data_IF_450778014614
#
_entry.id   IF_450778014614
#
_cell.length_a   1.000
_cell.length_b   1.000
_cell.length_c   1.000
_cell.angle_alpha   90.00
_cell.angle_beta   90.00
_cell.angle_gamma   90.00
#
_symmetry.space_group_name_H-M   'P 1'
#
loop_
_entity.id
_entity.type
_entity.pdbx_description
1 polymer ?
#
# COMPACT_ATOMS: atom_id res chain seq x y z
N UNK A 1 44.58 51.24 -1.12
CA UNK A 1 44.06 51.35 0.59
C UNK A 1 45.17 50.28 1.04
N UNK A 2 45.60 50.79 1.88
CA UNK A 2 46.69 49.65 3.21
C UNK A 2 45.76 49.72 4.18
N UNK A 3 45.44 48.32 4.25
CA UNK A 3 44.74 47.75 5.06
C UNK A 3 45.51 48.27 6.02
N UNK A 4 45.05 48.50 7.30
CA UNK A 4 45.16 48.31 8.88
C UNK A 4 45.70 47.23 9.44
N UNK A 5 46.85 47.42 10.33
CA UNK A 5 47.24 45.96 11.05
C UNK A 5 46.02 44.52 11.62
N UNK A 6 45.63 45.80 12.43
CA UNK A 6 43.87 45.35 13.13
C UNK A 6 43.11 44.57 11.71
N UNK A 7 42.84 45.32 11.12
CA UNK A 7 42.01 44.45 9.50
C UNK A 7 42.51 43.00 9.03
N UNK A 8 43.94 43.31 9.29
CA UNK A 8 44.53 41.74 8.84
C UNK A 8 44.41 41.06 9.81
N UNK A 9 44.42 40.87 10.91
CA UNK A 9 44.04 40.06 11.79
C UNK A 9 42.51 39.88 12.10
N UNK A 10 41.78 40.63 12.27
CA UNK A 10 40.47 40.28 11.56
C UNK A 10 40.20 39.50 10.75
N UNK A 11 40.59 39.90 9.27
CA UNK A 11 40.20 39.16 8.01
C UNK A 11 41.12 37.85 8.36
N UNK A 12 42.26 37.58 8.71
CA UNK A 12 42.57 35.92 8.99
C UNK A 12 42.00 35.47 10.36
N UNK A 13 41.28 36.07 11.17
CA UNK A 13 40.20 35.34 12.10
C UNK A 13 39.12 34.89 11.35
N UNK A 14 38.88 35.81 10.48
CA UNK A 14 37.28 35.27 10.02
C UNK A 14 37.86 34.34 8.69
N UNK A 15 38.85 34.48 8.16
CA UNK A 15 39.57 33.35 7.19
C UNK A 15 39.35 31.49 7.81
N UNK A 16 40.02 31.93 8.98
CA UNK A 16 40.36 30.90 9.88
C UNK A 16 39.21 30.56 10.75
N UNK A 17 38.11 31.02 10.76
CA UNK A 17 36.62 30.50 11.60
C UNK A 17 35.95 30.11 10.23
N UNK A 18 36.04 30.51 8.99
CA UNK A 18 35.22 30.08 7.95
C UNK A 18 35.83 28.99 7.35
N UNK A 19 37.32 28.24 7.24
CA UNK A 19 37.91 27.13 7.37
C UNK A 19 37.39 25.88 8.05
N UNK A 20 37.36 26.44 9.62
CA UNK A 20 37.20 25.54 10.61
C UNK A 20 35.54 25.09 10.24
N UNK A 21 35.22 26.25 10.41
CA UNK A 21 33.28 25.31 10.17
C UNK A 21 33.13 24.95 8.67
N UNK A 22 33.69 25.33 7.64
CA UNK A 22 33.26 24.75 6.54
C UNK A 22 34.21 23.69 5.84
N UNK A 23 35.20 23.39 6.74
CA UNK A 23 36.38 21.69 6.18
C UNK A 23 34.89 20.96 7.37
N UNK A 24 35.03 21.71 8.51
CA UNK A 24 34.25 20.52 9.36
C UNK A 24 33.06 19.77 8.72
N UNK A 25 32.40 20.86 8.41
CA UNK A 25 30.70 20.40 7.63
C UNK A 25 31.22 19.71 6.59
N UNK A 26 32.00 20.05 5.66
CA UNK A 26 32.63 19.27 4.61
C UNK A 26 32.88 17.96 4.85
N UNK A 27 33.59 17.81 5.72
CA UNK A 27 34.16 16.68 5.99
C UNK A 27 33.34 15.67 7.22
N UNK A 28 32.31 16.17 7.40
CA UNK A 28 30.88 15.37 8.61
C UNK A 28 30.37 15.42 7.11
N UNK A 29 30.07 15.86 6.27
CA UNK A 29 29.19 15.98 4.83
C UNK A 29 29.39 14.58 4.34
N UNK A 30 31.12 14.66 3.81
CA UNK A 30 31.51 13.41 3.28
C UNK A 30 31.28 12.39 3.73
N UNK A 31 31.57 12.15 5.29
CA UNK A 31 31.39 10.96 6.43
C UNK A 31 30.16 10.38 6.40
N UNK A 32 29.38 11.03 6.54
CA UNK A 32 28.26 10.46 6.39
C UNK A 32 27.54 10.10 5.37
N UNK A 33 27.37 10.86 4.27
CA UNK A 33 26.96 10.06 2.92
C UNK A 33 27.82 9.44 2.36
N UNK A 34 29.13 9.14 2.39
CA UNK A 34 29.84 8.16 1.65
C UNK A 34 29.59 6.59 2.78
N UNK A 35 28.77 6.41 3.89
CA UNK A 35 28.43 5.20 4.34
C UNK A 35 27.67 4.60 4.11
N UNK A 36 28.10 3.33 3.47
CA UNK A 36 26.51 2.66 3.14
C UNK A 36 26.26 1.64 4.11
N UNK A 37 25.17 1.58 4.13
CA UNK A 37 24.23 0.52 5.26
C UNK A 37 23.68 -0.55 4.06
N UNK A 38 23.35 -1.30 5.10
CA UNK A 38 22.98 -2.46 4.30
C UNK A 38 21.21 -2.44 4.75
N UNK A 39 20.33 -2.93 4.22
CA UNK A 39 18.84 -2.40 3.93
C UNK A 39 18.30 -3.05 5.54
N UNK A 40 17.22 -2.61 5.76
CA UNK A 40 16.48 -3.25 6.76
C UNK A 40 15.35 -3.91 6.91
N UNK A 41 15.14 -4.94 7.36
CA UNK A 41 13.80 -5.44 7.25
C UNK A 41 13.18 -4.80 8.83
N UNK A 42 11.83 -4.72 8.79
CA UNK A 42 11.00 -3.99 9.44
C UNK A 42 10.73 -5.10 10.84
N UNK A 43 11.01 -4.47 12.16
CA UNK A 43 10.99 -5.09 13.25
C UNK A 43 9.68 -4.39 14.02
N UNK A 44 9.47 -4.48 15.17
CA UNK A 44 8.21 -4.89 15.94
C UNK A 44 8.16 -2.87 16.11
N UNK A 45 9.28 -2.21 16.04
CA UNK A 45 9.26 -0.88 16.24
C UNK A 45 10.26 -0.35 14.83
N UNK A 46 9.85 0.56 14.28
CA UNK A 46 10.18 0.77 12.68
C UNK A 46 10.26 2.53 12.54
N UNK A 47 11.05 3.21 11.78
CA UNK A 47 10.81 4.54 11.39
C UNK A 47 11.42 3.70 9.80
N UNK A 48 10.55 4.33 9.02
CA UNK A 48 9.85 3.96 7.94
C UNK A 48 10.13 5.50 6.88
N UNK A 49 11.05 5.60 6.27
CA UNK A 49 11.32 6.78 5.01
C UNK A 49 9.72 6.04 3.99
N UNK A 50 9.41 7.24 3.30
CA UNK A 50 8.71 7.01 1.73
C UNK A 50 8.89 8.57 1.01
N UNK A 51 9.31 7.74 -0.14
CA UNK A 51 9.85 8.59 -1.32
C UNK A 51 8.76 9.31 -1.96
N UNK A 52 8.48 10.57 -1.71
CA UNK A 52 7.10 11.13 -1.85
C UNK A 52 6.78 11.44 -3.33
N UNK A 53 8.01 11.11 -4.72
CA UNK A 53 8.30 11.28 -6.18
C UNK A 53 7.32 9.23 -6.76
N UNK A 54 7.21 8.60 -5.60
CA UNK A 54 6.37 7.76 -6.11
C UNK A 54 5.10 7.72 -5.89
N UNK A 55 4.67 8.92 -5.76
CA UNK A 55 3.13 9.39 -6.03
C UNK A 55 1.73 8.58 -4.47
N UNK A 56 2.81 8.80 -3.15
CA UNK A 56 2.26 8.23 -2.06
C UNK A 56 3.14 9.18 -1.14
N UNK A 57 1.91 9.54 -0.40
CA UNK A 57 2.67 10.70 1.16
C UNK A 57 1.72 9.92 2.36
N UNK A 58 2.34 10.32 3.73
CA UNK A 58 1.42 9.63 4.51
C UNK A 58 0.77 10.79 5.21
N UNK A 59 -0.50 10.67 5.14
CA UNK A 59 -1.42 11.71 5.89
C UNK A 59 -1.74 11.16 7.65
N UNK A 60 -1.55 11.76 8.19
CA UNK A 60 -2.46 12.30 9.45
C UNK A 60 -3.78 12.07 9.48
N UNK A 61 -4.60 11.72 9.68
CA UNK A 61 -6.15 11.98 10.11
C UNK A 61 -6.55 11.48 11.02
N UNK A 62 -7.57 12.13 11.67
CA UNK A 62 -8.28 11.37 12.91
C UNK A 62 -7.01 10.94 14.11
N UNK A 63 -6.00 11.32 13.88
CA UNK A 63 -4.78 10.30 14.85
C UNK A 63 -4.11 9.06 14.40
N UNK A 64 -4.38 8.54 13.30
CA UNK A 64 -4.06 7.14 12.46
C UNK A 64 -3.59 7.93 11.28
N UNK A 65 -1.69 7.58 11.22
CA UNK A 65 -1.11 7.81 10.45
C UNK A 65 -1.49 6.90 9.21
N UNK A 66 -1.31 7.41 7.86
CA UNK A 66 -1.46 6.53 6.71
C UNK A 66 -0.76 6.58 5.20
N UNK A 67 -0.38 5.24 4.81
CA UNK A 67 0.17 5.95 3.23
C UNK A 67 -1.29 5.84 2.03
N UNK A 68 -1.52 6.71 1.79
CA UNK A 68 -2.74 7.89 0.91
C UNK A 68 -1.76 7.83 -0.55
N UNK A 69 -2.32 7.49 -1.65
CA UNK A 69 -2.25 7.61 -2.78
C UNK A 69 -2.48 9.18 -2.94
N UNK A 70 -1.31 10.04 -3.71
CA UNK A 70 -1.70 11.23 -4.79
C UNK A 70 -1.83 11.21 -5.72
N UNK A 71 -3.12 13.07 -6.32
CA UNK A 71 -3.51 12.81 -8.03
C UNK A 71 -2.09 14.01 -8.27
N UNK A 72 -1.11 13.58 -8.69
CA UNK A 72 0.21 14.00 -9.37
C UNK A 72 0.81 15.72 -9.55
N UNK A 73 -0.10 16.77 -9.23
CA UNK A 73 0.44 17.78 -9.24
C UNK A 73 -0.04 19.31 -8.21
N UNK A 74 0.30 18.82 -6.49
CA UNK A 74 0.21 19.59 -5.60
C UNK A 74 1.37 19.43 -4.81
N UNK A 75 2.41 18.39 -4.77
CA UNK A 75 2.89 18.15 -3.85
C UNK A 75 4.08 18.84 -3.62
N UNK A 76 4.68 20.19 -3.98
CA UNK A 76 5.81 20.46 -3.43
C UNK A 76 5.59 22.28 -2.49
N UNK A 77 4.59 21.98 -1.94
CA UNK A 77 4.49 23.74 -1.25
C UNK A 77 4.48 23.28 0.31
N UNK A 78 5.32 23.44 1.21
CA UNK A 78 5.06 23.44 2.55
C UNK A 78 4.15 24.36 2.79
N UNK A 79 2.77 24.24 3.85
CA UNK A 79 1.74 24.61 4.80
C UNK A 79 0.86 24.40 3.21
N UNK A 80 0.43 23.62 2.60
CA UNK A 80 -1.17 23.19 2.02
C UNK A 80 -1.95 23.03 2.91
N UNK A 81 -2.83 23.66 3.27
CA UNK A 81 -4.06 22.93 4.37
C UNK A 81 -4.73 22.97 3.21
N UNK A 82 -5.01 22.87 2.17
CA UNK A 82 -6.17 23.05 1.22
C UNK A 82 -5.76 21.90 0.16
N UNK A 83 -5.81 20.66 0.41
CA UNK A 83 -6.38 19.60 -0.74
C UNK A 83 -7.82 19.17 -0.47
N UNK A 84 -8.74 19.72 -1.76
CA UNK A 84 -9.95 19.27 -1.32
C UNK A 84 -10.51 17.97 -1.42
N UNK A 85 -9.96 17.08 -0.99
CA UNK A 85 -10.02 15.68 -1.17
C UNK A 85 -10.74 15.68 0.48
N UNK A 86 -12.06 15.30 0.50
CA UNK A 86 -13.22 14.85 2.01
C UNK A 86 -12.11 13.96 2.34
N UNK A 87 -12.21 14.03 3.72
CA UNK A 87 -11.73 13.25 4.65
C UNK A 87 -12.26 11.96 4.37
N UNK A 88 -13.47 11.68 3.85
CA UNK A 88 -13.75 10.38 3.04
C UNK A 88 -13.41 9.80 2.14
N UNK A 89 -12.73 10.56 0.95
CA UNK A 89 -12.13 9.99 0.18
C UNK A 89 -10.33 9.97 0.08
N UNK A 90 -10.01 10.78 1.20
CA UNK A 90 -8.47 9.90 2.32
C UNK A 90 -8.37 8.82 2.58
N UNK A 91 -9.70 8.95 3.63
CA UNK A 91 -10.25 7.13 4.12
C UNK A 91 -10.18 5.99 3.15
N UNK A 92 -10.54 6.28 2.17
CA UNK A 92 -10.83 5.32 1.20
C UNK A 92 -9.66 4.55 0.25
N UNK A 93 -8.85 6.03 0.09
CA UNK A 93 -7.54 5.48 -0.68
C UNK A 93 -6.44 5.54 0.74
N UNK A 94 -6.81 5.15 1.97
CA UNK A 94 -5.81 4.68 2.54
C UNK A 94 -4.89 2.90 2.81
N UNK A 95 -3.77 3.03 2.91
CA UNK A 95 -3.05 1.97 2.57
C UNK A 95 -3.08 1.49 4.36
N UNK A 96 -3.11 -0.07 4.74
CA UNK A 96 -3.10 -0.83 5.82
C UNK A 96 -1.56 -0.57 5.88
N UNK A 97 -0.66 -0.32 7.05
CA UNK A 97 0.43 -0.12 7.30
C UNK A 97 1.06 -1.73 7.72
N UNK A 98 -0.27 -2.28 8.86
CA UNK A 98 0.28 -3.68 9.15
C UNK A 98 0.36 -4.34 8.09
N UNK A 99 -0.23 -4.62 6.67
CA UNK A 99 0.04 -5.95 5.48
C UNK A 99 1.20 -4.86 4.88
N UNK A 100 1.65 -3.53 4.85
CA UNK A 100 3.18 -3.23 4.26
C UNK A 100 3.82 -3.62 5.26
N UNK A 101 3.66 -3.28 6.29
CA UNK A 101 5.00 -3.87 7.34
C UNK A 101 5.32 -5.48 6.76
N UNK A 102 4.01 -6.00 6.84
CA UNK A 102 4.27 -8.09 6.72
C UNK A 102 4.85 -8.00 5.50
N UNK A 103 4.44 -7.24 4.28
CA UNK A 103 5.49 -7.49 2.94
C UNK A 103 6.69 -7.11 2.69
N UNK A 104 7.15 -6.23 3.72
CA UNK A 104 8.11 -5.82 3.56
C UNK A 104 9.18 -6.71 4.38
N UNK A 105 8.38 -7.68 5.43
CA UNK A 105 9.01 -8.52 5.96
C UNK A 105 9.25 -9.73 5.57
N UNK A 106 8.19 -9.86 3.87
CA UNK A 106 8.19 -11.35 3.00
C UNK A 106 7.18 -11.98 2.94
N UNK A 107 6.48 -11.55 3.82
CA UNK A 107 4.60 -12.31 4.07
C UNK A 107 3.92 -12.03 2.55
N UNK A 108 3.37 -13.35 2.01
CA UNK A 108 2.85 -13.16 0.66
C UNK A 108 1.57 -13.05 1.35
N UNK A 109 0.90 -13.23 2.39
CA UNK A 109 -1.02 -13.25 2.73
C UNK A 109 -1.44 -11.97 2.20
N UNK A 110 -0.99 -10.75 2.92
CA UNK A 110 -1.81 -9.22 2.63
C UNK A 110 -1.49 -9.10 1.11
N UNK A 111 -0.45 -9.73 0.87
CA UNK A 111 0.02 -9.12 -0.87
C UNK A 111 -1.00 -8.47 -1.96
N UNK A 112 -1.93 -10.29 -1.69
CA UNK A 112 -3.35 -10.41 -2.73
C UNK A 112 -3.85 -9.03 -2.38
N UNK A 113 -4.56 -8.98 -1.35
CA UNK A 113 -5.40 -7.34 -0.84
C UNK A 113 -4.56 -6.21 -1.09
N UNK A 114 -3.47 -6.07 -0.64
CA UNK A 114 -2.82 -4.73 -1.74
C UNK A 114 -2.70 -4.41 -3.26
N UNK A 115 -2.46 -5.69 -3.47
CA UNK A 115 -2.42 -5.78 -4.95
C UNK A 115 -4.04 -5.03 -5.71
N UNK A 116 -5.37 -5.81 -5.18
CA UNK A 116 -6.56 -5.52 -4.98
C UNK A 116 -6.61 -3.99 -4.56
N UNK A 117 -5.96 -3.38 -3.56
CA UNK A 117 -6.20 -1.98 -3.15
C UNK A 117 -5.91 -1.31 -4.72
N UNK A 118 -4.57 -1.36 -4.66
CA UNK A 118 -3.66 -0.65 -5.59
C UNK A 118 -4.25 -0.60 -7.02
N UNK A 119 -4.51 -1.48 -7.05
CA UNK A 119 -5.84 -1.75 -8.90
C UNK A 119 -7.09 -1.29 -8.52
N UNK A 120 -7.86 -0.51 -7.83
CA UNK A 120 -9.07 -0.24 -7.60
C UNK A 120 -9.82 -1.52 -7.27
N UNK A 121 -9.25 -2.63 -6.92
CA UNK A 121 -10.24 -3.95 -6.63
C UNK A 121 -11.16 -3.88 -5.65
N UNK A 122 -12.13 -3.89 -5.31
CA UNK A 122 -12.88 -4.00 -4.15
C UNK A 122 -13.64 -4.65 -3.94
N UNK A 123 -13.50 -5.37 -2.69
CA UNK A 123 -14.52 -6.05 -2.07
C UNK A 123 -15.72 -5.04 -1.68
N UNK A 124 -17.03 -5.20 -2.46
CA UNK A 124 -18.20 -4.26 -1.77
C UNK A 124 -19.34 -5.33 -2.10
N UNK A 125 -20.48 -4.69 -1.43
CA UNK A 125 -21.81 -5.73 -1.30
C UNK A 125 -22.42 -6.06 -2.59
N UNK A 126 -22.17 -5.13 -3.57
CA UNK A 126 -22.54 -4.95 -4.89
C UNK A 126 -22.06 -5.84 -6.01
N UNK A 127 -20.70 -5.57 -6.17
CA UNK A 127 -20.22 -6.34 -7.34
C UNK A 127 -18.98 -7.99 -6.78
N UNK A 128 -19.29 -8.25 -5.24
CA UNK A 128 -19.36 -9.29 -4.96
C UNK A 128 -20.09 -10.49 -4.80
N UNK A 129 -20.10 -11.81 -5.65
CA UNK A 129 -21.00 -12.82 -5.18
C UNK A 129 -20.94 -12.67 -4.08
N UNK A 130 -22.84 -13.38 -3.69
CA UNK A 130 -22.70 -14.61 -2.12
C UNK A 130 -22.63 -15.59 -2.00
N UNK A 131 -22.58 -16.64 -3.33
CA UNK A 131 -21.76 -17.65 -2.94
C UNK A 131 -20.49 -17.21 -3.72
N UNK A 132 -19.25 -17.57 -3.27
CA UNK A 132 -17.92 -17.94 -3.59
C UNK A 132 -17.93 -18.87 -4.48
N UNK A 133 -17.36 -19.20 -5.72
CA UNK A 133 -16.91 -20.20 -6.77
C UNK A 133 -15.58 -20.07 -6.97
N UNK A 134 -14.58 -20.46 -6.37
CA UNK A 134 -13.55 -20.15 -6.91
C UNK A 134 -12.54 -21.14 -7.66
N UNK A 135 -11.96 -20.32 -8.66
CA UNK A 135 -11.35 -21.11 -9.90
C UNK A 135 -9.85 -19.74 -9.44
N UNK A 136 -8.77 -21.16 -9.99
CA UNK A 136 -7.41 -21.13 -9.88
C UNK A 136 -7.08 -20.42 -11.72
N UNK A 137 -6.66 -19.76 -11.93
CA UNK A 137 -5.71 -19.24 -13.08
C UNK A 137 -5.47 -20.61 -14.05
N UNK A 138 -4.68 -21.65 -13.37
CA UNK A 138 -4.03 -22.79 -13.65
C UNK A 138 -5.42 -23.30 -14.28
N UNK A 139 -6.67 -23.81 -13.01
CA UNK A 139 -7.63 -24.56 -13.40
C UNK A 139 -8.67 -23.75 -14.41
N UNK A 140 -8.43 -22.39 -14.78
CA UNK A 140 -9.16 -22.09 -15.95
C UNK A 140 -8.34 -22.59 -17.23
N UNK A 141 -6.88 -22.09 -17.07
CA UNK A 141 -5.92 -22.24 -18.19
C UNK A 141 -6.36 -24.07 -18.62
N UNK A 142 -6.18 -24.79 -18.08
CA UNK A 142 -6.46 -26.44 -18.27
C UNK A 142 -7.55 -26.18 -19.00
N UNK A 143 -8.98 -25.59 -18.30
CA UNK A 143 -10.27 -26.05 -18.70
C UNK A 143 -10.69 -25.06 -20.57
N UNK A 144 -9.32 -24.18 -20.44
CA UNK A 144 -9.73 -23.51 -22.11
C UNK A 144 -8.50 -24.19 -22.81
N UNK A 145 -7.55 -24.93 -22.35
CA UNK A 145 -6.19 -25.89 -23.56
C UNK A 145 -7.25 -27.05 -23.79
N UNK A 146 -8.59 -27.66 -23.00
CA UNK A 146 -9.45 -28.53 -23.51
C UNK A 146 -9.22 -29.62 -22.38
N UNK A 147 -9.13 -29.46 -20.92
CA UNK A 147 -9.75 -30.22 -20.04
C UNK A 147 -11.15 -30.71 -20.46
N UNK A 148 -11.67 -31.44 -20.70
CA UNK A 148 -12.92 -32.05 -20.90
C UNK A 148 -13.77 -31.68 -19.31
N UNK A 149 -13.34 -32.44 -18.52
CA UNK A 149 -13.87 -32.55 -17.12
C UNK A 149 -13.93 -31.03 -16.27
N UNK A 150 -13.21 -30.09 -16.35
CA UNK A 150 -12.93 -28.81 -15.75
C UNK A 150 -13.44 -27.67 -16.79
N UNK A 151 -13.43 -27.94 -18.27
CA UNK A 151 -14.25 -27.20 -19.07
C UNK A 151 -15.80 -27.34 -18.68
N UNK A 152 -16.19 -28.45 -18.67
CA UNK A 152 -18.19 -28.76 -18.63
C UNK A 152 -18.21 -28.46 -17.13
N UNK A 153 -17.18 -28.12 -15.99
CA UNK A 153 -17.31 -27.52 -14.56
C UNK A 153 -17.53 -25.76 -14.50
N UNK A 154 -16.42 -25.52 -15.91
CA UNK A 154 -16.50 -23.75 -15.80
C UNK A 154 -17.79 -23.28 -16.21
N UNK A 155 -17.78 -24.23 -17.70
CA UNK A 155 -19.15 -23.75 -18.33
C UNK A 155 -20.77 -23.84 -17.29
N UNK A 156 -20.64 -25.05 -16.82
CA UNK A 156 -21.82 -25.20 -15.08
C UNK A 156 -22.21 -24.13 -14.61
N UNK A 157 -20.43 -23.56 -14.14
CA UNK A 157 -20.21 -22.95 -12.82
C UNK A 157 -20.98 -20.97 -13.41
N UNK A 158 -20.48 -21.31 -15.12
CA UNK A 158 -21.13 -19.79 -15.60
C UNK A 158 -21.97 -19.86 -16.21
N UNK A 159 -23.08 -20.97 -16.20
CA UNK A 159 -24.43 -21.16 -16.92
C UNK A 159 -24.15 -20.83 -18.13
N UNK A 160 -23.05 -20.61 -18.62
CA UNK A 160 -22.74 -19.88 -20.16
C UNK A 160 -21.46 -21.04 -21.05
N UNK A 161 -21.40 -21.00 -22.46
CA UNK A 161 -20.47 -22.21 -23.22
C UNK A 161 -19.77 -21.37 -23.40
N UNK A 162 -18.43 -21.57 -23.32
CA UNK A 162 -16.99 -20.94 -23.51
C UNK A 162 -17.08 -19.90 -24.76
N UNK A 163 -17.82 -20.49 -25.29
CA UNK A 163 -18.30 -19.19 -26.88
C UNK A 163 -19.69 -18.21 -26.67
N UNK A 164 -19.48 -18.33 -25.43
CA UNK A 164 -20.94 -17.13 -24.93
C UNK A 164 -22.36 -18.03 -25.25
N UNK A 165 -22.63 -19.27 -25.55
CA UNK A 165 -23.75 -19.54 -26.19
C UNK A 165 -24.11 -20.21 -24.39
N UNK A 166 -25.79 -19.38 -23.94
CA UNK A 166 -26.68 -19.90 -22.62
C UNK A 166 -26.44 -21.57 -22.51
N UNK A 167 -26.48 -22.10 -21.55
CA UNK A 167 -26.54 -23.61 -21.33
C UNK A 167 -28.41 -23.99 -21.43
N UNK A 168 -28.84 -25.23 -21.57
CA UNK A 168 -29.80 -25.38 -21.68
C UNK A 168 -30.83 -25.85 -20.35
N UNK A 169 -30.21 -26.00 -19.37
CA UNK A 169 -30.07 -26.08 -18.02
C UNK A 169 -29.85 -24.45 -16.97
N UNK A 170 -31.03 -24.11 -16.52
CA UNK A 170 -31.03 -22.71 -16.16
C UNK A 170 -30.36 -23.27 -14.49
N UNK A 171 -29.45 -22.64 -14.27
CA UNK A 171 -28.54 -22.73 -12.93
C UNK A 171 -28.79 -20.96 -11.98
N UNK A 172 -29.66 -20.65 -11.64
CA UNK A 172 -30.02 -19.26 -11.53
C UNK A 172 -28.63 -19.06 -9.82
N UNK A 173 -27.87 -19.59 -9.20
CA UNK A 173 -26.74 -19.69 -8.71
C UNK A 173 -26.00 -18.92 -9.31
N UNK A 174 -25.28 -20.05 -10.06
CA UNK A 174 -24.49 -19.49 -11.26
C UNK A 174 -24.56 -18.12 -12.03
N UNK A 175 -25.70 -17.90 -12.47
CA UNK A 175 -25.88 -16.62 -13.40
C UNK A 175 -26.12 -15.62 -12.33
N UNK A 176 -26.43 -15.63 -11.36
CA UNK A 176 -26.30 -14.50 -9.98
C UNK A 176 -25.12 -14.02 -9.64
N UNK A 177 -24.24 -15.32 -9.33
CA UNK A 177 -22.88 -15.05 -8.77
C UNK A 177 -21.79 -15.59 -9.74
N UNK A 178 -21.90 -16.19 -10.81
CA UNK A 178 -20.52 -16.58 -11.34
C UNK A 178 -19.62 -17.14 -10.52
N UNK A 179 -18.56 -16.41 -10.76
CA UNK A 179 -16.85 -17.47 -10.53
C UNK A 179 -16.26 -16.11 -10.07
N UNK A 180 -15.62 -16.42 -9.09
CA UNK A 180 -14.34 -15.60 -8.04
C UNK A 180 -12.75 -16.59 -9.09
N UNK A 181 -12.18 -15.41 -9.41
CA UNK A 181 -11.12 -15.95 -10.21
C UNK A 181 -9.72 -15.53 -9.25
N UNK A 182 -9.05 -16.76 -9.09
CA UNK A 182 -7.79 -16.34 -7.95
C UNK A 182 -6.67 -16.29 -9.00
N UNK A 183 -5.98 -15.10 -9.03
CA UNK A 183 -4.86 -14.71 -9.47
C UNK A 183 -3.69 -14.27 -9.23
N UNK A 184 -2.25 -15.48 -9.48
CA UNK A 184 -0.82 -15.05 -8.84
C UNK A 184 -0.35 -14.04 -9.50
N UNK A 185 -0.37 -12.79 -8.76
CA UNK A 185 -0.04 -11.74 -9.41
C UNK A 185 1.76 -11.84 -8.30
N UNK A 186 2.55 -12.15 -8.72
CA UNK A 186 3.98 -11.84 -8.54
C UNK A 186 4.95 -10.26 -8.47
N UNK A 187 5.40 -10.10 -7.23
CA UNK A 187 5.74 -8.40 -7.36
C UNK A 187 6.70 -8.78 -6.26
N UNK A 188 7.80 -7.92 -6.88
CA UNK A 188 9.04 -7.80 -6.42
C UNK A 188 9.35 -7.15 -5.33
N UNK A 189 10.38 -7.10 -3.96
CA UNK A 189 9.76 -7.07 -2.94
C UNK A 189 11.49 -6.95 -2.23
N UNK A 190 12.07 -6.19 -2.10
CA UNK A 190 13.22 -6.20 -1.27
C UNK A 190 12.96 -6.23 0.37
N UNK A 191 13.40 -8.04 1.10
CA UNK A 191 13.25 -8.21 2.12
C UNK A 191 14.84 -8.05 2.94
N UNK A 192 14.83 -6.80 3.35
CA UNK A 192 16.64 -6.67 4.25
C UNK A 192 17.19 -6.27 2.80
N UNK A 193 18.37 -6.81 2.65
CA UNK A 193 19.29 -6.77 1.39
C UNK A 193 19.02 -8.18 0.72
N UNK A 194 18.00 -8.65 0.19
CA UNK A 194 17.08 -10.01 -0.28
C UNK A 194 16.15 -9.23 -1.26
N UNK A 195 16.43 -8.71 -2.42
CA UNK A 195 15.01 -8.92 -3.56
C UNK A 195 14.34 -10.13 -3.65
N UNK A 196 13.56 -10.25 -3.17
CA UNK A 196 12.59 -11.27 -3.04
C UNK A 196 11.47 -11.03 -3.81
N UNK A 197 10.91 -12.38 -4.90
CA UNK A 197 9.57 -12.34 -5.39
C UNK A 197 8.50 -12.88 -4.55
N UNK A 198 7.42 -12.26 -4.37
CA UNK A 198 6.58 -12.94 -3.61
C UNK A 198 5.14 -13.01 -4.44
N UNK A 199 4.44 -14.09 -4.10
CA UNK A 199 2.78 -14.28 -5.09
C UNK A 199 2.09 -13.78 -4.12
N UNK A 200 1.06 -12.76 -4.41
CA UNK A 200 0.36 -12.67 -3.62
C UNK A 200 -1.33 -12.77 -4.89
N UNK A 201 -1.84 -13.36 -3.88
CA UNK A 201 -3.35 -14.34 -4.66
C UNK A 201 -4.69 -12.83 -4.70
N UNK A 202 -4.60 -12.29 -5.73
CA UNK A 202 -5.42 -11.32 -6.20
C UNK A 202 -7.09 -12.15 -6.57
N UNK A 203 -7.82 -11.75 -5.87
CA UNK A 203 -9.37 -12.32 -6.28
C UNK A 203 -9.94 -11.78 -7.12
N UNK A 204 -10.70 -11.73 -8.77
CA UNK A 204 -11.56 -11.01 -9.21
C UNK A 204 -12.68 -11.91 -9.51
N UNK A 205 -14.34 -11.10 -9.25
CA UNK A 205 -15.57 -11.79 -9.78
C UNK A 205 -15.30 -11.62 -11.09
N UNK A 206 -16.33 -12.80 -11.90
CA UNK A 206 -16.45 -12.54 -13.05
C UNK A 206 -17.29 -13.24 -13.57
N UNK A 207 -18.43 -12.57 -14.08
CA UNK A 207 -19.69 -12.92 -14.64
C UNK A 207 -19.86 -12.74 -16.24
N UNK A 208 -20.52 -13.82 -17.42
CA UNK A 208 -20.73 -13.33 -18.54
C UNK A 208 -21.28 -12.66 -18.69
N UNK A 209 -21.18 -11.83 -19.45
CA UNK A 209 -22.36 -10.47 -19.99
C UNK A 209 -23.72 -10.95 -19.92
N UNK A 210 -24.37 -12.00 -20.51
CA UNK A 210 -25.46 -12.79 -21.14
C UNK A 210 -25.99 -13.13 -19.01
N UNK A 211 -24.86 -13.18 -18.22
CA UNK A 211 -26.39 -13.38 -17.26
C UNK A 211 -25.93 -12.49 -16.04
N UNK A 212 -25.08 -10.98 -16.52
CA UNK A 212 -25.54 -10.04 -16.22
C UNK A 212 -26.61 -9.37 -17.03
N UNK A 213 -27.17 -9.08 -18.18
CA UNK A 213 -28.43 -8.96 -18.35
C UNK A 213 -29.65 -9.43 -18.07
N UNK A 214 -29.11 -10.83 -17.87
CA UNK A 214 -30.32 -11.71 -17.66
C UNK A 214 -30.84 -10.79 -15.97
N UNK A 215 -29.54 -10.78 -15.01
CA UNK A 215 -30.20 -10.30 -13.77
C UNK A 215 -30.64 -8.98 -13.68
N UNK A 216 -29.77 -7.92 -14.49
CA UNK A 216 -30.47 -6.88 -14.61
C UNK A 216 -31.78 -6.37 -15.48
N UNK A 217 -32.21 -7.79 -16.27
CA UNK A 217 -34.01 -7.24 -16.66
C UNK A 217 -34.38 -8.26 -15.67
N UNK A 218 -34.00 -8.83 -14.77
CA UNK A 218 -35.22 -9.22 -13.98
C UNK A 218 -35.49 -8.25 -12.78
N UNK A 219 -34.41 -8.16 -11.98
CA UNK A 219 -34.35 -6.92 -10.99
C UNK A 219 -34.30 -5.50 -11.34
N UNK A 220 -34.37 -5.06 -12.43
CA UNK A 220 -34.70 -3.71 -13.16
C UNK A 220 -35.01 -3.02 -11.94
N UNK A 221 -36.74 -3.65 -11.78
CA UNK A 221 -38.31 -2.94 -11.30
C UNK A 221 -39.27 -3.83 -10.44
N UNK A 222 -38.21 -5.29 -10.23
CA UNK A 222 -39.48 -6.19 -9.39
C UNK A 222 -38.33 -7.14 -8.28
N UNK A 223 -39.38 -7.02 -6.98
CA UNK A 223 -38.67 -7.56 -5.78
C UNK A 223 -39.60 -9.22 -6.22
N UNK A 224 -40.11 -9.37 -6.49
CA UNK A 224 -40.46 -10.70 -6.23
C UNK A 224 -40.47 -11.64 -8.30
N UNK A 225 -39.36 -12.17 -8.15
CA UNK A 225 -39.27 -12.49 -9.64
C UNK A 225 -39.67 -14.01 -10.00
N UNK A 226 -41.14 -14.34 -10.59
CA UNK A 226 -41.08 -15.95 -10.54
C UNK A 226 -40.66 -16.62 -11.44
N UNK A 227 -40.77 -18.03 -11.38
CA UNK A 227 -39.34 -18.72 -12.20
C UNK A 227 -40.01 -18.91 -13.45
N UNK A 228 -41.03 -19.00 -13.57
CA UNK A 228 -41.41 -18.27 -15.12
C UNK A 228 -41.69 -17.23 -15.79
N UNK A 229 -40.80 -16.50 -15.04
CA UNK A 229 -40.26 -14.75 -15.70
C UNK A 229 -38.82 -15.03 -15.76
N UNK A 230 -38.24 -15.89 -15.05
CA UNK A 230 -36.80 -16.41 -14.99
C UNK A 230 -36.99 -16.94 -16.85
N UNK A 231 -37.36 -17.97 -16.64
CA UNK A 231 -37.31 -18.30 -17.51
C UNK A 231 -37.94 -18.06 -19.25
N UNK A 232 -38.62 -16.82 -19.03
CA UNK A 232 -39.28 -16.32 -20.03
C UNK A 232 -38.30 -15.49 -20.65
N UNK A 233 -37.76 -14.54 -19.84
CA UNK A 233 -36.51 -13.77 -19.58
C UNK A 233 -35.43 -14.49 -20.56
N UNK A 234 -34.82 -15.63 -19.90
CA UNK A 234 -33.54 -16.62 -20.07
C UNK A 234 -33.88 -16.61 -21.60
N UNK A 235 -35.27 -17.45 -22.16
CA UNK A 235 -35.71 -17.77 -23.18
C UNK A 235 -35.19 -16.84 -24.40
N UNK A 236 -36.00 -15.74 -23.71
CA UNK A 236 -36.20 -14.50 -24.92
C UNK A 236 -34.60 -13.89 -25.12
N UNK A 237 -33.54 -13.46 -24.23
CA UNK A 237 -32.02 -13.66 -24.37
C UNK A 237 -31.22 -14.20 -24.92
N UNK A 238 -31.64 -15.36 -25.06
CA UNK A 238 -30.79 -16.34 -25.98
C UNK A 238 -31.65 -16.42 -27.24
N UNK A 239 -32.65 -16.23 -27.71
CA UNK A 239 -33.21 -15.92 -29.28
C UNK A 239 -32.70 -14.71 -29.83
N UNK A 240 -32.67 -13.50 -28.73
CA UNK A 240 -31.64 -12.58 -29.13
C UNK A 240 -30.26 -12.64 -29.73
N UNK A 241 -29.55 -13.58 -28.86
CA UNK A 241 -28.42 -13.45 -29.33
C UNK A 241 -28.46 -14.44 -30.42
N UNK A 242 -29.11 -15.46 -30.87
CA UNK A 242 -29.08 -16.13 -31.75
C UNK A 242 -29.45 -15.50 -33.33
N UNK A 243 -30.23 -14.64 -33.06
CA UNK A 243 -31.05 -13.75 -34.07
C UNK A 243 -29.90 -12.40 -34.16
N UNK A 244 -28.87 -12.66 -33.50
CA UNK A 244 -27.94 -11.30 -33.75
C UNK A 244 -27.75 -10.32 -33.45
N UNK A 245 -28.99 -9.71 -33.01
CA UNK A 245 -29.34 -8.48 -32.45
C UNK A 245 -28.69 -7.93 -30.89
N UNK A 246 -27.82 -9.13 -30.33
CA UNK A 246 -27.42 -9.38 -28.99
C UNK A 246 -25.92 -9.39 -29.28
N UNK A 247 -25.26 -8.49 -28.81
CA UNK A 247 -23.61 -8.71 -28.75
C UNK A 247 -23.72 -10.13 -27.83
N UNK A 248 -22.80 -10.97 -28.66
CA UNK A 248 -22.64 -12.39 -28.22
C UNK A 248 -21.01 -12.26 -27.37
N UNK A 249 -20.32 -12.39 -26.58
CA UNK A 249 -19.54 -12.17 -25.76
C UNK A 249 -18.45 -13.46 -25.85
N UNK A 250 -17.40 -13.57 -26.24
CA UNK A 250 -16.24 -15.03 -26.43
C UNK A 250 -15.59 -14.94 -24.95
N UNK A 251 -16.99 -15.74 -24.35
CA UNK A 251 -16.42 -15.81 -22.80
C UNK A 251 -14.70 -16.82 -22.79
N UNK A 252 -14.49 -17.78 -23.71
CA UNK A 252 -13.36 -18.34 -23.54
C UNK A 252 -11.95 -17.53 -23.69
N UNK A 253 -12.29 -16.25 -24.43
CA UNK A 253 -11.11 -14.76 -24.91
C UNK A 253 -11.28 -14.05 -23.59
N UNK A 254 -12.54 -13.90 -23.06
CA UNK A 254 -12.61 -13.48 -21.74
C UNK A 254 -11.78 -13.22 -20.70
N UNK A 255 -12.19 -14.81 -20.29
CA UNK A 255 -11.25 -15.50 -19.19
C UNK A 255 -9.90 -15.74 -19.57
N UNK A 256 -9.39 -16.05 -20.88
CA UNK A 256 -7.73 -16.11 -21.08
C UNK A 256 -7.40 -14.26 -21.12
N UNK A 257 -8.20 -13.53 -21.42
CA UNK A 257 -7.75 -12.30 -20.90
C UNK A 257 -7.76 -11.48 -19.26
N UNK A 258 -8.12 -12.24 -18.66
CA UNK A 258 -7.72 -11.97 -17.45
C UNK A 258 -6.87 -13.04 -16.44
N UNK A 259 -6.75 -14.18 -17.31
CA UNK A 259 -5.59 -14.72 -16.56
C UNK A 259 -4.55 -14.30 -17.53
N UNK A 260 -4.23 -13.55 -18.64
CA UNK A 260 -3.22 -13.19 -19.15
C UNK A 260 -1.77 -12.82 -18.51
N UNK A 261 -0.78 -13.56 -18.64
CA UNK A 261 0.35 -13.31 -18.17
C UNK A 261 0.44 -11.62 -17.59
N UNK A 262 0.54 -11.20 -18.99
CA UNK A 262 0.87 -9.61 -19.49
C UNK A 262 0.08 -8.35 -18.73
N UNK A 263 -1.00 -9.31 -18.10
CA UNK A 263 -1.90 -8.57 -17.27
C UNK A 263 -1.89 -8.40 -16.17
N UNK A 264 -0.72 -9.67 -15.55
CA UNK A 264 -1.01 -10.04 -14.01
C UNK A 264 0.21 -9.54 -14.18
N UNK A 265 1.80 -9.14 -14.29
CA UNK A 265 2.46 -7.96 -14.68
C UNK A 265 2.16 -7.04 -14.43
N UNK A 266 1.17 -6.47 -15.38
CA UNK A 266 0.66 -5.05 -15.27
C UNK A 266 -0.21 -4.93 -13.63
N UNK A 267 -0.77 -5.47 -13.08
CA UNK A 267 -0.87 -5.45 -12.00
C UNK A 267 -0.11 -4.91 -10.81
N UNK A 268 1.13 -5.68 -10.90
CA UNK A 268 2.04 -5.76 -10.18
C UNK A 268 3.25 -4.42 -10.22
N UNK A 269 2.80 -3.72 -11.02
CA UNK A 269 3.39 -2.32 -11.56
C UNK A 269 3.41 -1.21 -10.37
N UNK A 270 2.32 -0.95 -10.00
CA UNK A 270 1.81 -0.06 -8.95
C UNK A 270 2.60 -0.40 -7.61
N UNK A 271 1.99 -1.69 -7.02
CA UNK A 271 2.21 -2.70 -5.89
C UNK A 271 3.98 -2.26 -5.59
N UNK A 272 4.95 -2.68 -7.15
CA UNK A 272 6.14 -3.13 -6.70
C UNK A 272 6.73 -1.51 -6.76
N UNK A 273 6.16 -0.11 -7.29
CA UNK A 273 6.57 1.05 -7.14
C UNK A 273 6.41 0.95 -5.71
N UNK A 274 5.29 1.30 -5.29
CA UNK A 274 5.36 1.63 -3.79
C UNK A 274 6.50 0.43 -2.99
N UNK A 275 6.47 -0.68 -3.08
CA UNK A 275 7.19 -1.21 -1.90
C UNK A 275 8.34 -1.07 -2.37
N UNK A 276 8.93 -0.23 -3.30
CA UNK A 276 10.43 -0.14 -3.71
C UNK A 276 10.48 1.69 -3.27
N UNK A 277 9.82 2.54 -2.93
CA UNK A 277 9.81 3.52 -2.57
C UNK A 277 10.09 3.70 -0.91
N UNK A 278 9.69 2.91 -0.11
CA UNK A 278 9.82 2.45 0.92
C UNK A 278 11.34 1.95 1.69
N UNK A 279 11.60 3.36 2.21
CA UNK A 279 12.77 2.76 3.11
C UNK A 279 12.73 2.12 4.81
N UNK A 280 12.91 1.09 5.07
CA UNK A 280 13.55 1.38 5.99
C UNK A 280 14.96 1.92 7.42
N UNK A 281 14.56 2.81 7.71
CA UNK A 281 15.65 3.92 8.14
C UNK A 281 16.29 2.97 9.68
N UNK A 282 15.54 2.82 10.33
CA UNK A 282 15.71 2.52 11.83
C UNK A 282 14.46 1.26 12.01
N UNK A 283 14.96 0.00 12.73
CA UNK A 283 14.61 -1.13 13.37
C UNK A 283 14.71 -0.81 14.58
N UNK A 284 14.08 -1.65 15.35
CA UNK A 284 14.09 -2.59 17.31
C UNK A 284 15.18 -2.19 17.50
N UNK A 285 16.13 -3.40 16.42
CA UNK A 285 17.64 -3.70 17.15
C UNK A 285 18.35 -2.63 16.80
N UNK A 286 18.33 -0.96 16.53
CA UNK A 286 18.81 -0.09 16.45
C UNK A 286 18.47 1.23 17.20
N UNK A 287 17.35 0.54 17.40
CA UNK A 287 16.54 1.38 19.45
C UNK A 287 17.03 0.54 20.71
N UNK A 288 17.91 1.32 21.28
CA UNK A 288 18.55 0.88 22.51
C UNK A 288 17.70 1.26 23.54
N UNK A 289 16.53 2.24 24.02
CA UNK A 289 15.42 2.56 25.17
C UNK A 289 14.70 3.24 24.54
N UNK A 290 13.77 3.43 25.43
CA UNK A 290 12.57 4.99 24.58
C UNK A 290 11.84 4.69 26.08
N UNK A 291 11.66 6.24 26.52
CA UNK A 291 10.48 6.75 27.52
C UNK A 291 9.59 7.72 26.64
N UNK A 292 8.48 7.99 27.78
CA UNK A 292 7.75 9.22 27.20
C UNK A 292 7.47 10.13 28.16
N UNK A 293 6.79 11.29 27.80
CA UNK A 293 6.87 12.71 29.07
C UNK A 293 5.29 13.36 28.17
N UNK A 294 4.63 13.17 29.30
CA UNK A 294 3.61 13.85 29.32
C UNK A 294 3.27 15.46 29.69
N UNK A 295 2.89 16.33 29.12
CA UNK A 295 2.87 17.86 29.18
C UNK A 295 0.87 18.47 28.49
N UNK A 296 0.79 19.28 29.60
CA UNK A 296 -0.49 20.39 29.06
C UNK A 296 -0.09 20.89 28.22
N UNK A 297 -0.93 21.01 27.11
CA UNK A 297 -1.08 22.18 25.93
C UNK A 297 -1.78 23.46 26.54
N UNK A 298 -1.64 24.61 26.27
CA UNK A 298 -2.19 25.55 26.39
C UNK A 298 -3.74 25.61 26.18
N UNK A 299 -4.51 24.76 25.34
CA UNK A 299 -5.70 23.96 25.38
C UNK A 299 -6.25 23.43 26.25
N UNK A 300 -5.80 22.77 27.12
CA UNK A 300 -6.28 22.02 28.45
C UNK A 300 -5.82 20.76 27.95
N UNK A 301 -5.23 20.27 26.34
CA UNK A 301 -5.10 19.03 25.97
C UNK A 301 -3.98 18.51 26.35
N UNK A 302 -3.60 17.18 27.10
CA UNK A 302 -2.69 15.95 27.56
C UNK A 302 -2.11 15.44 26.08
N UNK A 303 -0.75 15.93 26.03
CA UNK A 303 -0.04 15.72 24.76
C UNK A 303 0.97 14.72 25.44
N UNK A 304 1.63 13.67 24.92
CA UNK A 304 2.73 13.09 24.93
C UNK A 304 4.11 12.99 23.58
N UNK A 305 5.54 13.21 24.55
CA UNK A 305 6.30 12.90 23.80
C UNK A 305 6.86 12.08 23.99
N UNK A 306 7.34 11.19 22.97
CA UNK A 306 8.33 9.96 22.98
C UNK A 306 9.80 10.12 22.54
N UNK A 307 10.45 9.71 23.30
CA UNK A 307 12.07 9.54 22.89
C UNK A 307 12.83 8.67 23.19
N UNK A 308 13.20 8.57 21.88
CA UNK A 308 14.17 6.75 21.75
C UNK A 308 15.46 7.24 21.68
N UNK A 309 16.29 6.38 22.23
CA UNK A 309 17.43 6.41 21.97
C UNK A 309 17.99 5.53 21.19
N UNK A 310 18.98 5.86 20.51
CA UNK A 310 19.34 4.99 19.43
C UNK A 310 21.10 4.74 19.72
N UNK A 311 21.50 3.39 19.20
CA UNK A 311 22.72 2.72 18.59
C UNK A 311 23.38 3.96 17.74
N UNK A 312 24.85 3.68 18.18
CA UNK A 312 25.61 4.31 16.98
C UNK A 312 25.03 4.14 15.25
N UNK A 313 24.36 3.42 15.16
CA UNK A 313 24.54 2.58 13.86
C UNK A 313 23.28 3.45 13.14
N UNK A 314 22.21 3.12 14.26
CA UNK A 314 20.89 3.95 14.40
C UNK A 314 20.84 5.19 14.12
N UNK A 315 21.93 6.24 14.80
CA UNK A 315 22.06 7.57 14.62
C UNK A 315 22.36 7.96 13.15
N UNK A 316 23.33 6.92 12.82
CA UNK A 316 24.03 7.95 11.62
C UNK A 316 23.06 7.42 10.07
N UNK A 317 22.30 6.06 10.24
CA UNK A 317 21.44 5.85 9.39
C UNK A 317 20.19 7.08 9.34
N UNK A 318 20.05 7.42 10.60
CA UNK A 318 19.09 8.67 10.50
C UNK A 318 19.71 10.11 10.17
N UNK A 319 20.61 10.08 10.69
CA UNK A 319 21.27 11.34 10.23
C UNK A 319 21.71 11.39 8.98
N UNK A 320 21.62 10.31 8.13
CA UNK A 320 21.92 10.22 6.47
C UNK A 320 20.40 10.55 5.90
N UNK A 321 20.12 9.57 6.22
CA UNK A 321 18.11 10.07 5.57
C UNK A 321 17.95 11.41 6.03
N UNK A 322 17.39 11.78 7.24
CA UNK A 322 17.23 13.34 7.62
C UNK A 322 18.00 14.40 6.31
N UNK A 323 19.57 14.29 6.50
CA UNK A 323 19.81 14.86 5.54
C UNK A 323 20.13 14.69 3.89
N UNK A 324 19.33 13.83 3.53
CA UNK A 324 18.78 13.47 2.04
C UNK A 324 17.70 13.80 1.37
N UNK A 325 16.65 13.26 2.82
CA UNK A 325 15.34 13.68 2.58
C UNK A 325 14.43 14.66 3.33
N UNK A 326 15.10 16.03 3.06
CA UNK A 326 14.50 17.39 3.93
C UNK A 326 13.48 17.69 3.40
N UNK A 327 12.16 17.87 4.45
CA UNK A 327 10.88 18.03 4.13
C UNK A 327 10.17 17.17 3.47
N UNK A 328 10.59 15.70 4.00
CA UNK A 328 9.54 14.42 4.14
C UNK A 328 9.39 13.94 5.21
N UNK A 329 8.30 13.06 5.45
CA UNK A 329 7.50 12.64 6.33
C UNK A 329 8.52 11.32 6.86
N UNK A 330 8.36 10.95 8.45
CA UNK A 330 8.94 9.28 8.58
C UNK A 330 7.89 8.66 8.95
N UNK A 331 7.43 7.94 8.98
CA UNK A 331 6.06 7.07 9.89
C UNK A 331 7.17 6.56 10.81
N UNK A 332 6.50 6.54 12.24
CA UNK A 332 6.75 5.87 13.08
C UNK A 332 5.52 4.71 13.23
N UNK A 333 5.99 3.06 13.04
CA UNK A 333 5.38 1.92 13.29
C UNK A 333 5.57 1.35 14.50
N UNK A 334 4.82 0.61 15.39
CA UNK A 334 4.65 -0.19 16.43
C UNK A 334 3.56 -1.38 15.99
N UNK A 335 4.30 -2.57 16.25
CA UNK A 335 3.56 -4.17 15.86
C UNK A 335 2.71 -3.70 14.94
N UNK A 336 2.86 -2.91 13.66
CA UNK A 336 1.90 -2.73 12.46
C UNK A 336 1.19 -1.31 12.88
N UNK A 337 1.38 -0.78 13.87
CA UNK A 337 0.32 0.60 13.84
C UNK A 337 1.34 1.87 13.36
N UNK A 338 0.84 2.36 12.90
CA UNK A 338 1.54 3.66 12.96
C UNK A 338 0.78 4.48 13.87
N UNK A 339 2.07 4.91 14.56
CA UNK A 339 1.86 5.71 15.86
C UNK A 339 2.20 7.51 15.61
N UNK A 340 3.08 7.09 14.26
CA UNK A 340 3.21 9.25 13.87
C UNK A 340 4.02 9.12 12.70
N UNK A 341 3.48 10.71 11.87
CA UNK A 341 4.30 10.90 11.15
C UNK A 341 5.28 12.27 11.03
N UNK A 342 5.95 12.20 11.76
CA UNK A 342 7.30 13.49 11.72
C UNK A 342 7.84 14.05 10.77
N UNK A 343 7.83 15.52 10.60
CA UNK A 343 8.10 15.99 9.08
C UNK A 343 9.80 16.01 9.20
N UNK A 344 11.09 15.28 8.50
CA UNK A 344 12.17 16.03 8.46
C UNK A 344 12.18 17.20 7.99
N UNK A 345 12.43 18.46 9.23
CA UNK A 345 12.70 19.72 8.92
C UNK A 345 14.11 20.17 9.18
N UNK A 346 14.76 19.40 9.86
CA UNK A 346 16.24 19.67 10.03
C UNK A 346 17.05 18.57 10.26
N UNK A 347 18.57 18.13 9.78
CA UNK A 347 18.98 17.12 9.71
C UNK A 347 19.17 16.50 11.22
N UNK A 348 18.96 15.40 11.74
CA UNK A 348 19.22 14.38 13.04
C UNK A 348 20.22 13.84 13.11
N UNK A 349 21.43 14.30 13.74
CA UNK A 349 22.35 13.91 14.16
C UNK A 349 22.71 13.33 15.42
N UNK A 350 21.54 13.71 16.22
CA UNK A 350 21.42 13.15 18.04
C UNK A 350 21.56 11.69 18.02
N UNK A 351 21.74 11.12 19.17
CA UNK A 351 21.63 9.74 19.24
C UNK A 351 20.00 9.84 20.14
N UNK A 352 19.19 10.67 20.60
CA UNK A 352 18.08 10.61 20.77
C UNK A 352 17.09 11.06 19.62
N UNK A 353 15.78 10.63 19.52
CA UNK A 353 15.08 10.90 19.09
C UNK A 353 13.78 11.33 18.98
N UNK A 354 13.44 12.26 19.37
CA UNK A 354 11.97 12.67 20.19
C UNK A 354 11.28 13.01 18.63
N UNK A 355 9.58 12.39 19.91
CA UNK A 355 8.35 12.57 18.43
C UNK A 355 7.21 12.90 19.44
N UNK A 356 6.87 14.07 19.16
CA UNK A 356 5.92 15.00 20.17
C UNK A 356 4.65 15.36 19.26
N UNK A 357 3.88 15.59 20.73
CA UNK A 357 2.23 16.21 20.16
C UNK A 357 1.72 14.97 19.92
N UNK A 358 1.87 13.67 20.26
CA UNK A 358 0.73 12.85 20.61
C UNK A 358 -0.34 12.61 21.20
N UNK A 359 -1.28 12.01 21.09
CA UNK A 359 -2.36 12.36 21.63
C UNK A 359 -3.17 11.30 22.32
N UNK A 360 -2.54 9.88 21.66
CA UNK A 360 -3.20 8.72 22.48
C UNK A 360 -1.91 7.94 23.50
N UNK A 361 -2.65 8.27 24.98
CA UNK A 361 -1.31 7.19 25.70
C UNK A 361 -1.27 6.31 25.50
N UNK A 362 -2.10 5.10 25.42
CA UNK A 362 -2.35 3.60 25.17
C UNK A 362 -0.98 3.04 24.21
N UNK A 363 -1.37 4.33 22.90
CA UNK A 363 -0.27 3.85 21.79
C UNK A 363 1.13 4.44 22.47
N UNK A 364 1.33 4.88 22.99
CA UNK A 364 2.62 5.70 23.67
C UNK A 364 3.39 4.98 24.29
N UNK A 365 2.43 4.20 25.35
CA UNK A 365 3.02 3.47 26.35
C UNK A 365 3.14 1.97 25.98
N UNK A 366 2.41 1.22 24.40
CA UNK A 366 2.90 0.60 23.99
C UNK A 366 4.38 0.67 23.16
N UNK A 367 4.16 2.04 22.57
CA UNK A 367 5.45 1.59 21.99
C UNK A 367 6.88 1.75 22.49
N UNK A 368 6.37 2.55 23.91
CA UNK A 368 7.71 2.07 24.96
C UNK A 368 8.38 1.63 25.53
N UNK A 369 6.93 0.69 25.73
CA UNK A 369 7.08 -0.64 26.35
C UNK A 369 7.72 -2.20 25.18
N UNK A 370 7.06 -1.70 24.09
CA UNK A 370 7.46 -2.14 22.58
C UNK A 370 9.03 -2.70 22.58
N UNK A 371 10.08 -1.56 22.48
CA UNK A 371 11.29 -1.08 22.41
C UNK A 371 12.02 -1.50 23.53
N UNK A 372 11.31 -1.26 24.77
CA UNK A 372 11.88 -1.88 25.86
C UNK A 372 12.24 -2.94 26.22
N UNK A 373 11.26 -4.20 25.66
CA UNK A 373 10.79 -5.54 25.67
C UNK A 373 11.54 -6.56 24.58
N UNK A 374 11.76 -5.42 23.89
CA UNK A 374 12.89 -6.40 23.00
C UNK A 374 14.28 -6.47 23.47
N UNK A 375 14.82 -5.81 24.57
CA UNK A 375 16.23 -5.53 25.27
C UNK A 375 16.29 -6.52 26.60
N UNK A 376 15.18 -7.50 27.15
CA UNK A 376 15.03 -8.20 27.84
C UNK A 376 16.11 -9.54 27.68
N UNK A 377 16.45 -9.70 26.57
CA UNK A 377 16.70 -11.10 26.36
C UNK A 377 18.65 -11.25 26.28
#
# INVERSE_FOLDING_TARGET
>A
MRLRATQKIAIGFVALTAVVVFGYKFVTDRMVLTQRFPNLAPGKATLLGIDPGAGFRIVVANRIAGLVQGEGSEYGKEGGDESGETVEQAKRKQLSTRDLIAILQGDEKPLGRFVMFLNDIRRNDRDWPTVQVYWTAEELRKALDGDQALRTKLERDLNVGLDGRPLPEIRLSSIENGIVVRLPVKVRVRVADQERVLTGIVEQPYRPRFCVQLTDRLYKDKFDVTQAAIQGTYLQLMRELEQGSGQREDVGKSIERLIDPKRLEQMAEAPSKVLSSVEVVVNDSLMESASYSKFVAGNGKELFTISIQLNDEGRRRLWKYSKLHRGTQLLFVVNGTAIAAPWIRQEIPGSEVTISNLTDEELVQEAVDTINKGKGR
#
